data_IF_557431431785
#
_entry.id   IF_557431431785
#
_cell.length_a   1.000
_cell.length_b   1.000
_cell.length_c   1.000
_cell.angle_alpha   90.00
_cell.angle_beta   90.00
_cell.angle_gamma   90.00
#
_symmetry.space_group_name_H-M   'P 1'
#
loop_
_entity.id
_entity.type
_entity.pdbx_description
1 polymer ?
#
# COMPACT_ATOMS: atom_id res chain seq x y z
N UNK A 1 4.99 -8.21 10.11
CA UNK A 1 4.12 -6.73 9.74
C UNK A 1 3.14 -6.47 10.31
N UNK A 2 2.18 -5.28 10.42
CA UNK A 2 1.45 -5.32 11.11
C UNK A 2 0.27 -5.64 10.42
N UNK A 3 -0.03 -5.93 9.34
CA UNK A 3 -2.04 -6.60 8.83
C UNK A 3 -1.19 -8.06 9.01
N UNK A 4 -0.07 -8.50 9.20
CA UNK A 4 -0.57 -9.88 9.08
C UNK A 4 -0.32 -10.34 10.63
N UNK A 5 -0.06 -9.61 11.06
CA UNK A 5 0.03 -9.59 13.20
C UNK A 5 -1.36 -9.86 13.60
N UNK A 6 -2.20 -8.49 12.87
CA UNK A 6 -3.85 -8.52 13.50
C UNK A 6 -4.45 -9.94 12.85
N UNK A 7 -4.07 -10.07 11.08
CA UNK A 7 -5.04 -10.85 10.20
C UNK A 7 -4.86 -12.13 11.69
N UNK A 8 -3.50 -13.10 11.85
CA UNK A 8 -3.53 -13.91 12.84
C UNK A 8 -3.76 -13.85 14.44
N UNK A 9 -4.48 -12.72 14.70
CA UNK A 9 -4.91 -12.27 16.33
C UNK A 9 -6.34 -12.84 15.75
N UNK A 10 -6.93 -12.86 14.42
CA UNK A 10 -8.21 -12.63 13.95
C UNK A 10 -8.22 -14.75 13.97
N UNK A 11 -7.60 -15.33 13.49
CA UNK A 11 -7.54 -16.37 12.92
C UNK A 11 -5.84 -16.68 12.57
N UNK A 12 -5.66 -17.72 13.52
CA UNK A 12 -4.02 -18.44 13.55
C UNK A 12 -3.48 -18.90 11.98
N UNK A 13 -4.57 -19.30 11.34
CA UNK A 13 -3.97 -20.10 9.94
C UNK A 13 -3.96 -18.97 8.94
N UNK A 14 -4.75 -17.76 8.74
CA UNK A 14 -4.79 -16.46 8.07
C UNK A 14 -3.09 -15.97 7.66
N UNK A 15 -2.48 -16.39 6.77
CA UNK A 15 -1.00 -15.77 6.81
C UNK A 15 -1.03 -14.73 5.38
N UNK A 16 -1.26 -13.33 6.04
CA UNK A 16 -1.90 -12.06 4.86
C UNK A 16 -0.25 -11.50 4.35
N UNK A 17 0.68 -12.24 5.07
CA UNK A 17 2.18 -11.46 4.79
C UNK A 17 2.31 -11.24 2.82
N UNK A 18 2.22 -12.70 2.42
CA UNK A 18 2.45 -12.93 1.26
C UNK A 18 1.67 -12.36 0.09
N UNK A 19 0.02 -11.98 0.74
CA UNK A 19 -0.71 -11.36 -0.63
C UNK A 19 -0.93 -9.82 0.13
N UNK A 20 -0.76 -9.40 1.23
CA UNK A 20 -0.66 -7.94 1.93
C UNK A 20 0.67 -7.49 1.44
N UNK A 21 1.83 -7.84 0.50
CA UNK A 21 3.06 -7.38 -0.25
C UNK A 21 1.97 -6.47 -1.69
N UNK A 22 1.33 -7.26 -2.43
CA UNK A 22 0.79 -6.42 -3.39
C UNK A 22 0.29 -5.02 -3.23
N UNK A 23 -0.42 -5.00 -2.77
CA UNK A 23 -1.18 -3.37 -1.99
C UNK A 23 -0.03 -2.06 -1.80
N UNK A 24 1.04 -3.30 -0.74
CA UNK A 24 1.60 -2.67 -0.42
C UNK A 24 3.06 -2.16 -1.52
N UNK A 25 3.26 -2.59 -2.41
CA UNK A 25 3.95 -1.79 -3.29
C UNK A 25 3.19 -0.93 -4.77
N UNK A 26 1.82 -1.46 -4.71
CA UNK A 26 1.09 -0.71 -5.69
C UNK A 26 0.60 1.04 -4.43
N UNK A 27 0.72 1.28 -3.41
CA UNK A 27 0.75 2.26 -2.38
C UNK A 27 1.92 3.21 -2.84
N UNK A 28 3.11 2.67 -3.14
CA UNK A 28 4.54 3.18 -3.53
C UNK A 28 4.44 3.33 -4.72
N UNK A 29 3.66 3.03 -5.54
CA UNK A 29 3.53 3.79 -7.15
C UNK A 29 2.81 4.74 -6.98
N UNK A 30 1.33 4.18 -6.28
CA UNK A 30 0.26 4.99 -6.26
C UNK A 30 0.45 6.75 -5.92
N UNK A 31 1.45 6.33 -4.54
CA UNK A 31 2.14 7.78 -4.04
C UNK A 31 3.31 8.56 -4.83
N UNK A 32 4.08 8.19 -6.02
CA UNK A 32 4.66 8.77 -7.06
C UNK A 32 3.99 8.91 -8.07
N UNK A 33 2.67 8.60 -8.28
CA UNK A 33 1.82 9.03 -9.42
C UNK A 33 1.30 10.49 -8.60
N UNK A 34 0.48 9.99 -7.37
CA UNK A 34 -0.58 10.95 -6.89
C UNK A 34 0.86 12.23 -6.87
N UNK A 35 1.78 11.91 -6.13
CA UNK A 35 2.76 12.96 -6.12
C UNK A 35 2.95 13.95 -7.98
N UNK A 36 3.22 13.01 -8.88
CA UNK A 36 3.29 13.39 -10.43
C UNK A 36 2.28 14.41 -10.71
N UNK A 37 1.33 13.83 -10.49
CA UNK A 37 -0.11 14.84 -10.35
C UNK A 37 -0.12 15.94 -9.99
N UNK A 38 -0.06 16.23 -8.53
CA UNK A 38 0.35 17.57 -7.67
C UNK A 38 1.42 18.51 -8.65
N UNK A 39 2.66 17.65 -8.49
CA UNK A 39 3.60 18.39 -9.45
C UNK A 39 3.00 19.41 -10.59
N UNK A 40 2.23 18.42 -11.72
CA UNK A 40 1.47 19.19 -12.77
C UNK A 40 0.79 19.85 -12.62
N UNK A 41 -0.10 19.82 -11.41
CA UNK A 41 -1.09 20.90 -11.53
C UNK A 41 -0.69 22.19 -10.69
N UNK A 42 0.71 21.84 -9.84
CA UNK A 42 1.31 23.31 -9.30
C UNK A 42 1.56 24.19 -10.25
N UNK A 43 2.87 23.34 -10.90
CA UNK A 43 3.66 23.99 -11.85
C UNK A 43 3.00 24.27 -13.20
N UNK A 44 2.06 23.75 -13.95
CA UNK A 44 1.98 23.63 -14.95
C UNK A 44 0.43 23.62 -15.67
N UNK A 45 -0.63 23.94 -15.01
CA UNK A 45 -2.04 24.42 -14.78
C UNK A 45 -2.10 25.77 -13.79
#
# INVERSE_FOLDING_TARGET
RVSNKVGLESDPQNFLLMHAMGPNVAGVIGSAIAAGVMLKYVLAM
#
